data_IF_085261942761
#
_entry.id   IF_085261942761
#
_cell.length_a   1.000
_cell.length_b   1.000
_cell.length_c   1.000
_cell.angle_alpha   90.00
_cell.angle_beta   90.00
_cell.angle_gamma   90.00
#
_symmetry.space_group_name_H-M   'P 1'
#
loop_
_entity.id
_entity.type
_entity.pdbx_description
1 polymer ?
#
# COMPACT_ATOMS: atom_id res chain seq x y z
N UNK A 1 5.66 -21.60 1.25
CA UNK A 1 5.17 -20.13 1.58
C UNK A 1 4.20 -19.59 0.56
N UNK A 2 3.88 -20.27 -0.56
CA UNK A 2 2.78 -19.24 -1.74
C UNK A 2 1.69 -19.09 -1.17
N UNK A 3 1.27 -19.17 -0.56
CA UNK A 3 -0.44 -19.02 0.10
C UNK A 3 -0.36 -17.44 0.60
N UNK A 4 0.55 -16.72 1.24
CA UNK A 4 -0.26 -15.24 1.55
C UNK A 4 -0.18 -14.18 0.36
N UNK A 5 0.88 -14.59 -0.64
CA UNK A 5 0.49 -13.56 -1.49
C UNK A 5 -0.90 -13.67 -2.87
N UNK A 6 -1.00 -15.15 -2.92
CA UNK A 6 -2.30 -15.02 -3.58
C UNK A 6 -3.74 -14.21 -2.66
N UNK A 7 -3.33 -14.00 -1.42
CA UNK A 7 -4.45 -13.63 -1.11
C UNK A 7 -4.59 -11.61 -0.95
N UNK A 8 -3.81 -10.98 -1.55
CA UNK A 8 -3.58 -9.58 -1.18
C UNK A 8 -2.90 -9.24 -0.23
N UNK A 9 -2.61 -9.79 0.74
CA UNK A 9 -2.39 -9.20 1.65
C UNK A 9 -0.44 -9.07 1.83
N UNK A 10 0.10 -9.66 0.43
CA UNK A 10 1.42 -8.76 0.42
C UNK A 10 1.64 -8.47 -0.73
N UNK A 11 2.49 -7.45 -0.73
CA UNK A 11 2.78 -6.67 -2.30
C UNK A 11 4.12 -7.20 -2.38
N UNK A 12 4.42 -7.89 -3.02
CA UNK A 12 5.85 -8.94 -3.32
C UNK A 12 5.95 -9.51 -1.97
N UNK A 13 6.77 -9.36 -1.26
CA UNK A 13 7.79 -9.88 0.04
C UNK A 13 6.99 -8.88 0.83
N UNK A 14 6.47 -7.67 0.70
CA UNK A 14 5.95 -6.51 1.46
C UNK A 14 4.73 -6.59 2.24
N UNK A 15 4.48 -7.14 3.48
CA UNK A 15 3.01 -7.27 4.33
C UNK A 15 2.44 -5.70 4.35
N UNK A 16 1.17 -5.88 3.16
CA UNK A 16 0.55 -4.25 3.10
C UNK A 16 -0.62 -4.73 3.55
N UNK A 17 -1.34 -5.55 4.56
CA UNK A 17 -2.25 -5.80 5.29
C UNK A 17 -1.58 -5.48 6.93
N UNK A 18 -1.23 -3.84 7.04
CA UNK A 18 -0.71 -3.19 8.47
C UNK A 18 -1.53 -2.03 7.85
N UNK A 19 -2.18 -2.07 9.21
CA UNK A 19 -2.61 -0.80 9.71
C UNK A 19 -1.71 0.29 10.62
N UNK A 20 -1.20 1.51 10.48
CA UNK A 20 -0.46 2.12 11.34
C UNK A 20 -0.66 2.21 13.06
N UNK A 21 -1.08 1.57 13.40
CA UNK A 21 -2.22 1.79 14.82
C UNK A 21 -1.25 2.20 15.54
N UNK A 22 0.67 1.73 16.08
CA UNK A 22 1.20 2.53 16.82
C UNK A 22 2.53 3.01 15.92
N UNK A 23 3.32 3.81 16.43
CA UNK A 23 4.70 4.91 15.81
C UNK A 23 5.75 3.92 15.54
N UNK A 24 5.61 2.64 15.92
CA UNK A 24 7.01 2.05 14.92
C UNK A 24 6.14 1.20 14.04
N UNK A 25 4.67 0.27 13.80
CA UNK A 25 3.86 0.07 12.24
C UNK A 25 3.87 1.31 11.31
N UNK A 26 4.17 2.85 11.57
CA UNK A 26 3.84 4.01 11.35
C UNK A 26 4.74 4.27 10.78
N UNK A 27 6.13 4.05 11.36
CA UNK A 27 7.43 4.23 10.91
C UNK A 27 7.84 3.09 9.42
N UNK A 28 7.43 2.00 9.47
CA UNK A 28 7.29 0.69 8.70
C UNK A 28 6.69 1.26 7.96
N UNK A 29 5.28 1.70 8.01
CA UNK A 29 4.31 1.96 6.63
C UNK A 29 4.85 2.91 5.82
N UNK A 30 5.81 3.95 6.40
CA UNK A 30 6.12 5.44 5.45
C UNK A 30 7.29 5.08 4.97
N UNK A 31 8.17 3.72 5.37
CA UNK A 31 9.09 3.02 4.50
C UNK A 31 9.07 2.59 3.54
N UNK A 32 7.77 1.28 3.67
CA UNK A 32 7.18 0.58 2.38
C UNK A 32 6.58 1.86 1.04
N UNK A 33 6.19 3.10 1.85
CA UNK A 33 5.46 4.00 1.13
C UNK A 33 6.71 4.66 0.32
N UNK A 34 7.37 4.99 1.14
CA UNK A 34 8.58 5.63 0.16
C UNK A 34 9.01 5.06 -0.78
N UNK A 35 9.24 3.61 -0.60
CA UNK A 35 10.15 2.48 -1.74
C UNK A 35 9.60 1.97 -2.36
N UNK A 36 7.94 1.92 -2.21
CA UNK A 36 7.04 1.90 -3.24
C UNK A 36 6.69 2.72 -4.15
N UNK A 37 6.32 3.73 -3.76
CA UNK A 37 5.63 4.92 -4.44
C UNK A 37 7.23 6.03 -5.06
N UNK A 38 8.24 6.14 -4.31
CA UNK A 38 9.68 6.80 -4.90
C UNK A 38 9.12 8.13 -4.58
N UNK A 39 8.60 8.44 -3.27
CA UNK A 39 7.98 9.83 -2.83
C UNK A 39 8.93 10.25 -1.79
N UNK A 40 8.70 11.26 -1.23
CA UNK A 40 9.53 11.81 0.05
C UNK A 40 8.99 10.99 0.99
N UNK A 41 9.45 11.61 2.64
CA UNK A 41 9.03 10.98 3.64
C UNK A 41 7.70 11.57 3.50
N UNK A 42 7.86 13.16 3.89
CA UNK A 42 6.47 14.05 4.04
C UNK A 42 5.64 13.57 3.42
N UNK A 43 5.59 13.43 1.96
CA UNK A 43 4.72 12.91 1.30
C UNK A 43 4.22 12.04 1.13
N UNK A 44 4.74 10.85 1.92
CA UNK A 44 4.38 9.45 2.28
C UNK A 44 3.45 9.39 3.67
N UNK A 45 3.88 10.30 4.92
CA UNK A 45 3.03 10.40 5.76
C UNK A 45 1.70 10.68 5.34
N UNK A 46 1.82 11.74 4.32
CA UNK A 46 0.29 12.87 3.59
C UNK A 46 -0.50 11.75 3.25
N UNK A 47 0.56 11.29 2.22
CA UNK A 47 -0.28 9.69 1.49
C UNK A 47 -0.94 8.72 2.52
N UNK A 48 -0.31 8.06 3.83
CA UNK A 48 -1.03 7.68 4.97
C UNK A 48 -1.66 8.21 5.40
N UNK A 49 -1.71 9.26 6.04
CA UNK A 49 -2.81 9.87 6.79
C UNK A 49 -4.54 9.88 5.47
N UNK A 50 -4.08 10.43 4.54
CA UNK A 50 -5.51 10.16 3.55
C UNK A 50 -5.71 8.92 3.69
N UNK A 51 -4.61 7.80 3.11
CA UNK A 51 -5.37 6.53 3.15
C UNK A 51 -5.77 5.75 4.77
N UNK A 52 -6.08 6.69 5.58
CA UNK A 52 -6.39 6.28 7.04
C UNK A 52 -5.35 4.70 7.41
N UNK A 53 -4.23 5.05 7.57
CA UNK A 53 -3.12 4.71 8.31
C UNK A 53 -3.24 2.95 7.53
N UNK A 54 -3.40 2.90 6.08
CA UNK A 54 -3.24 1.51 5.19
C UNK A 54 -2.32 1.98 4.12
N UNK A 55 -1.17 1.08 4.42
CA UNK A 55 -0.06 1.27 3.35
C UNK A 55 -0.90 0.80 2.02
N UNK A 56 -1.88 -0.26 1.55
CA UNK A 56 -2.06 -0.64 0.42
C UNK A 56 -3.03 0.68 -0.29
N UNK A 57 -4.03 0.71 0.50
CA UNK A 57 -4.89 2.12 -0.13
C UNK A 57 -4.03 3.43 -0.29
N UNK A 58 -2.82 3.61 0.61
CA UNK A 58 -2.14 5.17 0.01
C UNK A 58 -1.11 4.59 -1.26
N UNK A 59 -0.82 3.34 -1.32
CA UNK A 59 -0.01 2.96 -2.64
C UNK A 59 -0.73 3.09 -3.92
N UNK A 60 -2.55 2.15 -3.83
CA UNK A 60 -3.40 2.50 -4.87
C UNK A 60 -3.80 4.32 -5.25
N UNK A 61 -3.88 5.14 -3.93
CA UNK A 61 -4.42 6.34 -3.81
C UNK A 61 -3.20 7.10 -5.09
N UNK A 62 -1.93 6.65 -4.45
CA UNK A 62 -0.63 6.89 -5.40
C UNK A 62 -0.99 6.96 -6.88
N UNK A 63 -0.98 5.67 -7.27
CA UNK A 63 -0.57 5.45 -8.42
C UNK A 63 -1.67 5.56 -9.49
N UNK A 64 -3.09 5.42 -8.68
CA UNK A 64 -4.20 5.81 -9.92
C UNK A 64 -4.86 7.22 -9.67
N UNK A 65 -4.23 7.96 -8.23
CA UNK A 65 -4.72 9.03 -8.37
C UNK A 65 -5.55 9.76 -7.72
N UNK A 66 -6.74 8.49 -6.75
CA UNK A 66 -7.78 8.62 -6.81
C UNK A 66 -7.72 8.83 -5.15
N UNK A 67 -8.83 8.93 -4.68
CA UNK A 67 -9.60 9.37 -3.24
C UNK A 67 -9.33 8.35 -2.71
N UNK A 68 -9.16 7.69 -1.22
CA UNK A 68 -9.48 6.87 -0.36
C UNK A 68 -10.87 6.02 -0.61
N UNK A 69 -11.66 6.26 -1.05
CA UNK A 69 -12.89 5.51 -1.10
C UNK A 69 -12.30 5.43 -2.24
N UNK A 70 -12.28 5.58 -3.79
CA UNK A 70 -11.87 4.96 -4.86
C UNK A 70 -11.05 4.30 -4.98
N UNK A 71 -10.10 4.32 -4.23
CA UNK A 71 -9.39 3.11 -4.02
C UNK A 71 -9.72 2.01 -2.94
N UNK A 72 -10.31 1.79 -1.63
CA UNK A 72 -10.67 0.86 -1.59
C UNK A 72 -11.79 0.17 -2.46
N UNK A 73 -12.74 0.94 -2.76
CA UNK A 73 -13.81 0.54 -3.91
C UNK A 73 -12.60 -0.77 -4.87
N UNK A 74 -11.82 0.11 -5.39
CA UNK A 74 -10.84 -0.69 -6.67
C UNK A 74 -10.20 -1.87 -5.64
N UNK A 75 -9.88 -1.81 -4.92
CA UNK A 75 -9.27 -2.98 -4.05
C UNK A 75 -10.15 -4.49 -3.70
N UNK A 76 -11.09 -3.81 -3.27
CA UNK A 76 -12.44 -4.55 -3.11
C UNK A 76 -13.08 -5.33 -4.40
N UNK A 77 -13.00 -4.77 -5.61
CA UNK A 77 -13.37 -5.10 -6.75
C UNK A 77 -12.09 -6.30 -7.13
N UNK A 78 -10.90 -6.24 -6.59
CA UNK A 78 -9.62 -7.37 -6.98
C UNK A 78 -9.33 -7.89 -6.34
N UNK A 79 -10.08 -8.09 -4.83
CA UNK A 79 -9.91 -8.97 -3.67
C UNK A 79 -8.95 -8.88 -2.89
N UNK A 80 -8.76 -7.34 -2.98
CA UNK A 80 -7.62 -6.78 -1.86
C UNK A 80 -6.18 -6.73 -2.90
N UNK A 81 -5.77 -7.17 -3.95
CA UNK A 81 -4.74 -7.49 -4.62
C UNK A 81 -4.12 -6.18 -5.32
N UNK A 82 -3.34 -5.33 -4.65
CA UNK A 82 -2.88 -4.24 -5.47
C UNK A 82 -2.54 -4.33 -6.90
N UNK A 83 -1.35 -5.39 -7.02
CA UNK A 83 -1.12 -5.81 -8.57
C UNK A 83 -2.29 -5.49 -9.17
N UNK A 84 -2.72 -6.25 -9.28
CA UNK A 84 -4.66 -6.52 -10.65
C UNK A 84 -5.24 -4.88 -10.40
N UNK A 85 -5.08 -3.89 -9.31
CA UNK A 85 -5.55 -2.46 -9.22
C UNK A 85 -4.63 -2.16 -10.21
N UNK A 86 -3.63 -1.79 -9.77
CA UNK A 86 -2.46 -0.71 -10.37
C UNK A 86 -1.65 -1.22 -11.58
N UNK A 87 -2.00 -2.31 -11.94
CA UNK A 87 -1.36 -3.25 -13.14
C UNK A 87 0.15 -3.41 -13.13
N UNK A 88 0.66 -2.53 -11.79
CA UNK A 88 2.07 -2.79 -11.75
C UNK A 88 2.68 -3.91 -10.67
N UNK A 89 3.93 -4.26 -10.96
CA UNK A 89 4.64 -5.39 -10.40
C UNK A 89 4.92 -4.35 -8.95
N UNK A 90 5.44 -5.38 -7.85
CA UNK A 90 6.14 -4.84 -6.66
C UNK A 90 7.71 -4.01 -7.36
N UNK A 91 8.16 -2.90 -6.62
CA UNK A 91 9.94 -3.30 -6.69
C UNK A 91 10.60 -4.16 -6.30
N UNK A 92 11.86 -4.27 -6.84
CA UNK A 92 12.26 -5.21 -6.19
C UNK A 92 13.27 -4.70 -5.09
N UNK A 93 12.63 -5.63 -3.71
CA UNK A 93 13.00 -5.94 -2.21
C UNK A 93 14.53 -6.38 -2.84
N UNK A 94 15.61 -5.47 -1.66
CA UNK A 94 16.47 -5.75 -1.57
C UNK A 94 17.06 -6.97 -0.66
#
# INVERSE_FOLDING_TARGET
>A
TGAMIRLGKTYGNLMVDLQATNAKLADRSQRIVVEVCGVSPGEARGLLTAAGASVKTAIVMHFLGVDRAAAEQALDREGGVIRRVIGRNPPPVP
#
